data_IF_239770953521
#
_entry.id   IF_239770953521
#
_cell.length_a   1.000
_cell.length_b   1.000
_cell.length_c   1.000
_cell.angle_alpha   90.00
_cell.angle_beta   90.00
_cell.angle_gamma   90.00
#
_symmetry.space_group_name_H-M   'P 1'
#
loop_
_entity.id
_entity.type
_entity.pdbx_description
1 polymer ?
#
# COMPACT_ATOMS: atom_id res chain seq x y z
N UNK A 1 67.35 42.46 0.81
CA UNK A 1 67.69 41.52 -0.03
C UNK A 1 67.34 40.07 0.17
N UNK A 2 67.04 39.88 1.64
CA UNK A 2 66.90 38.84 2.17
C UNK A 2 65.63 38.68 2.66
N UNK A 3 64.88 39.94 3.01
CA UNK A 3 63.63 40.17 3.73
C UNK A 3 62.52 39.49 1.86
N UNK A 4 62.71 39.55 0.73
CA UNK A 4 61.83 39.19 -0.27
C UNK A 4 62.49 37.52 -0.48
N UNK A 5 63.45 37.21 -0.03
CA UNK A 5 63.64 35.77 -0.49
C UNK A 5 62.69 34.96 0.95
N UNK A 6 62.48 35.10 1.59
CA UNK A 6 61.78 34.24 2.77
C UNK A 6 60.28 34.49 2.26
N UNK A 7 59.29 35.61 1.46
CA UNK A 7 58.27 35.47 1.25
C UNK A 7 58.16 34.99 -0.02
N UNK A 8 58.81 34.64 -1.05
CA UNK A 8 59.13 33.55 -2.08
C UNK A 8 59.08 32.15 -1.87
N UNK A 9 59.78 31.98 -0.82
CA UNK A 9 60.27 30.54 -0.25
C UNK A 9 58.78 30.11 0.33
N UNK A 10 58.08 30.49 1.73
CA UNK A 10 56.82 30.60 1.94
C UNK A 10 55.91 30.34 1.53
N UNK A 11 56.02 31.12 0.05
CA UNK A 11 54.71 31.09 -0.69
C UNK A 11 54.96 30.06 -1.66
N UNK A 12 55.78 29.59 -2.53
CA UNK A 12 56.19 28.53 -2.94
C UNK A 12 56.11 27.01 -1.85
N UNK A 13 56.47 27.46 -0.77
CA UNK A 13 55.80 25.98 0.56
C UNK A 13 54.17 25.65 0.43
N UNK A 14 53.53 26.77 0.46
CA UNK A 14 52.13 26.84 0.50
C UNK A 14 51.58 26.13 -0.73
N UNK A 15 52.33 26.48 -1.53
CA UNK A 15 51.71 25.72 -3.17
C UNK A 15 52.31 24.73 -3.47
N UNK A 16 53.45 24.43 -2.97
CA UNK A 16 53.57 22.53 -3.03
C UNK A 16 52.64 21.62 -1.97
N UNK A 17 52.80 22.52 -0.61
CA UNK A 17 51.27 21.69 0.31
C UNK A 17 50.05 21.37 -0.04
N UNK A 18 49.79 22.60 -1.00
CA UNK A 18 48.23 22.97 -1.77
C UNK A 18 48.48 21.89 -2.68
N UNK A 19 49.27 21.80 -3.86
CA UNK A 19 49.45 20.80 -4.42
C UNK A 19 49.48 19.24 -4.00
N UNK A 20 50.47 18.72 -3.15
CA UNK A 20 50.30 17.58 -2.16
C UNK A 20 49.24 16.92 -1.99
N UNK A 21 48.14 18.02 -1.14
CA UNK A 21 47.00 18.07 -0.59
C UNK A 21 46.11 17.76 -1.41
N UNK A 22 45.56 18.53 -2.93
CA UNK A 22 45.38 18.48 -4.43
C UNK A 22 45.74 16.61 -4.73
N UNK A 23 46.56 16.26 -4.71
CA UNK A 23 47.17 15.02 -4.75
C UNK A 23 46.74 13.63 -3.96
N UNK A 24 46.80 13.94 -2.97
CA UNK A 24 46.46 13.36 -1.52
C UNK A 24 45.29 13.31 -1.20
N UNK A 25 44.10 13.85 -1.74
CA UNK A 25 42.46 14.16 -2.01
C UNK A 25 42.31 13.77 -2.94
N UNK A 26 43.04 13.10 -3.90
CA UNK A 26 42.31 12.72 -4.99
C UNK A 26 42.17 11.15 -5.58
N UNK A 27 42.68 10.46 -4.31
CA UNK A 27 43.10 8.99 -4.08
C UNK A 27 42.64 8.08 -2.60
N UNK A 28 41.70 8.64 -2.15
CA UNK A 28 41.06 8.36 -0.91
C UNK A 28 39.86 6.98 -1.35
N UNK A 29 40.41 5.61 -1.77
CA UNK A 29 39.16 4.89 -2.28
C UNK A 29 37.74 4.04 -1.27
N UNK A 30 38.12 5.12 -0.56
CA UNK A 30 36.61 4.68 0.82
C UNK A 30 35.21 5.60 0.47
N UNK A 31 35.29 6.22 0.35
CA UNK A 31 34.14 7.28 0.08
C UNK A 31 33.26 7.25 -1.12
N UNK A 32 32.65 5.99 -1.56
CA UNK A 32 31.55 5.56 -2.35
C UNK A 32 30.59 6.19 -1.11
N UNK A 33 29.97 7.13 -1.44
CA UNK A 33 28.74 7.49 -1.23
C UNK A 33 28.06 7.00 -2.52
N UNK A 34 27.05 5.66 -2.79
CA UNK A 34 26.79 5.36 -3.54
C UNK A 34 25.28 6.24 -3.50
N UNK A 35 24.88 7.20 -4.11
CA UNK A 35 24.41 7.98 -4.61
C UNK A 35 23.09 6.95 -5.09
N UNK A 36 22.56 6.16 -4.37
CA UNK A 36 21.51 5.39 -5.79
C UNK A 36 20.30 6.40 -6.05
N UNK A 37 20.15 6.55 -7.20
CA UNK A 37 19.44 7.10 -8.15
C UNK A 37 18.03 6.01 -8.28
N UNK A 38 17.02 6.45 -8.08
CA UNK A 38 15.73 5.46 -7.84
C UNK A 38 15.78 4.90 -9.62
N UNK A 39 16.50 4.06 -10.01
CA UNK A 39 16.09 2.96 -10.98
C UNK A 39 14.44 3.47 -11.47
N UNK A 40 14.50 4.16 -12.63
CA UNK A 40 13.44 4.88 -13.15
C UNK A 40 12.52 3.32 -13.33
N UNK A 41 11.13 3.81 -13.53
CA UNK A 41 10.66 1.90 -13.60
C UNK A 41 10.54 1.79 -14.97
N UNK A 42 11.65 1.03 -15.08
CA UNK A 42 11.35 0.31 -16.61
C UNK A 42 9.60 0.17 -18.20
N UNK A 43 10.15 1.32 -18.73
CA UNK A 43 9.16 1.50 -19.94
C UNK A 43 7.50 0.58 -19.72
N UNK A 44 6.72 1.72 -19.31
CA UNK A 44 4.90 1.03 -19.19
C UNK A 44 4.96 0.37 -21.17
N UNK A 45 4.54 -1.29 -21.29
CA UNK A 45 4.45 -1.21 -22.15
C UNK A 45 2.55 -0.62 -22.92
N UNK A 46 2.74 -0.02 -23.58
CA UNK A 46 1.58 1.48 -24.21
C UNK A 46 0.56 0.29 -24.05
N UNK A 47 -0.52 0.42 -22.95
CA UNK A 47 -2.07 0.26 -23.43
C UNK A 47 -2.51 1.59 -23.38
N UNK A 48 -3.07 1.71 -24.79
CA UNK A 48 -4.36 2.91 -25.28
C UNK A 48 -3.97 3.80 -24.37
N UNK A 49 -3.30 4.96 -24.09
CA UNK A 49 -3.58 6.01 -23.17
C UNK A 49 -4.88 6.73 -23.52
N UNK A 50 -5.53 6.72 -22.55
CA UNK A 50 -6.66 7.51 -23.01
C UNK A 50 -7.54 8.26 -21.39
N UNK A 51 -6.59 8.95 -20.72
CA UNK A 51 -7.51 9.99 -19.57
C UNK A 51 -6.21 9.48 -18.67
N UNK A 52 -5.72 10.59 -17.66
CA UNK A 52 -5.62 10.98 -16.49
C UNK A 52 -4.51 10.11 -16.09
N UNK A 53 -3.31 10.13 -15.45
CA UNK A 53 -2.61 9.84 -14.88
C UNK A 53 -3.41 9.48 -13.27
N UNK A 54 -4.73 10.36 -12.82
CA UNK A 54 -4.96 10.36 -11.21
C UNK A 54 -6.15 9.97 -11.11
N UNK A 55 -6.79 9.16 -10.18
CA UNK A 55 -7.16 8.19 -9.72
C UNK A 55 -8.51 8.07 -10.76
N UNK A 56 -9.07 9.23 -10.59
CA UNK A 56 -10.68 10.36 -10.64
C UNK A 56 -10.80 10.13 -12.49
N UNK A 57 -9.62 10.50 -13.19
CA UNK A 57 -9.39 9.66 -14.52
C UNK A 57 -9.99 8.27 -14.95
N UNK A 58 -8.77 7.59 -13.92
CA UNK A 58 -9.10 6.11 -14.02
C UNK A 58 -10.42 5.73 -13.76
N UNK A 59 -11.15 6.01 -13.14
CA UNK A 59 -12.18 6.03 -12.69
C UNK A 59 -13.36 6.16 -13.63
N UNK A 60 -13.36 7.51 -14.09
CA UNK A 60 -14.14 7.91 -15.48
C UNK A 60 -13.54 7.27 -16.38
N UNK A 61 -12.97 6.84 -16.85
CA UNK A 61 -12.23 5.78 -17.77
C UNK A 61 -12.89 4.41 -18.16
N UNK A 62 -13.22 3.83 -16.75
CA UNK A 62 -13.46 2.69 -16.91
C UNK A 62 -14.87 2.42 -16.01
N UNK A 63 -16.05 4.01 -16.47
CA UNK A 63 -16.84 3.95 -15.61
C UNK A 63 -17.29 3.63 -14.55
N UNK A 64 -16.18 3.46 -13.26
CA UNK A 64 -16.30 2.93 -12.06
C UNK A 64 -16.93 4.40 -11.17
N UNK A 65 -18.09 3.81 -10.24
CA UNK A 65 -18.22 4.96 -9.16
C UNK A 65 -18.52 4.36 -7.85
N UNK A 66 -17.67 2.99 -7.38
CA UNK A 66 -17.19 3.22 -5.77
C UNK A 66 -15.98 2.71 -6.30
N UNK A 67 -15.13 3.39 -5.31
CA UNK A 67 -13.74 3.89 -5.19
C UNK A 67 -13.43 2.66 -3.47
N UNK A 68 -13.43 1.46 -3.10
CA UNK A 68 -12.96 0.75 -1.90
C UNK A 68 -11.16 0.86 -1.45
N UNK A 69 -10.97 1.12 -1.15
CA UNK A 69 -9.64 1.10 -0.45
C UNK A 69 -9.47 0.29 1.12
N UNK A 70 -8.43 -0.49 0.51
CA UNK A 70 -8.25 -1.33 1.83
C UNK A 70 -6.93 -1.02 2.86
N UNK A 71 -7.02 -0.95 4.37
CA UNK A 71 -5.49 -1.50 5.35
C UNK A 71 -5.41 -2.96 5.67
N UNK A 72 -4.28 -3.41 5.25
CA UNK A 72 -4.41 -4.93 5.35
C UNK A 72 -3.10 -4.91 5.46
N UNK A 73 -2.43 -5.54 6.48
CA UNK A 73 -1.34 -6.54 6.32
C UNK A 73 -1.23 -8.42 6.18
N UNK A 74 -2.55 -8.64 6.83
CA UNK A 74 -2.39 -9.78 6.13
C UNK A 74 -3.18 -11.12 5.36
N UNK A 75 -3.66 -9.72 4.66
CA UNK A 75 -4.91 -9.90 3.36
C UNK A 75 -6.26 -9.84 3.25
N UNK A 76 -7.12 -9.83 5.14
CA UNK A 76 -8.05 -10.32 5.37
C UNK A 76 -9.10 -9.06 4.93
N UNK A 77 -8.86 -7.88 5.00
CA UNK A 77 -9.29 -6.39 4.05
C UNK A 77 -9.18 -6.37 2.94
N UNK A 78 -8.17 -7.14 2.16
CA UNK A 78 -8.14 -7.06 0.86
C UNK A 78 -9.21 -7.86 0.23
N UNK A 79 -9.31 -8.75 1.00
CA UNK A 79 -9.99 -9.82 0.26
C UNK A 79 -11.63 -9.49 0.41
N UNK A 80 -12.00 -9.16 1.65
CA UNK A 80 -13.21 -8.50 1.86
C UNK A 80 -13.45 -7.46 0.92
N UNK A 81 -12.66 -6.07 0.62
CA UNK A 81 -12.78 -5.42 -0.29
C UNK A 81 -12.83 -6.11 -1.50
N UNK A 82 -12.36 -6.93 -2.19
CA UNK A 82 -12.39 -7.87 -3.49
C UNK A 82 -14.17 -8.37 -3.59
N UNK A 83 -14.18 -8.91 -2.78
CA UNK A 83 -15.45 -9.22 -2.22
C UNK A 83 -16.36 -8.44 -2.44
N UNK A 84 -16.93 -6.98 -1.48
CA UNK A 84 -17.95 -5.92 -2.04
C UNK A 84 -17.60 -5.93 -3.09
N UNK A 85 -16.31 -5.51 -4.28
CA UNK A 85 -16.31 -4.78 -5.73
C UNK A 85 -16.21 -5.87 -6.43
N UNK A 86 -16.61 -6.57 -6.33
CA UNK A 86 -17.43 -7.89 -7.07
C UNK A 86 -19.14 -8.38 -6.87
N UNK A 87 -19.38 -8.20 -5.73
CA UNK A 87 -20.91 -7.56 -5.47
C UNK A 87 -21.74 -6.49 -6.05
N UNK A 88 -20.71 -5.34 -6.31
CA UNK A 88 -21.26 -3.82 -6.76
C UNK A 88 -21.78 -4.24 -8.58
N UNK A 89 -21.16 -5.37 -9.07
CA UNK A 89 -21.93 -5.83 -10.49
C UNK A 89 -23.21 -6.26 -10.60
N UNK A 90 -24.03 -6.59 -9.17
CA UNK A 90 -25.11 -7.02 -8.75
C UNK A 90 -26.68 -5.85 -8.76
N UNK A 91 -25.78 -4.78 -8.59
CA UNK A 91 -26.99 -3.58 -8.66
C UNK A 91 -26.26 -2.71 -9.66
N UNK A 92 -27.56 -1.91 -9.96
CA UNK A 92 -27.63 -1.03 -11.52
C UNK A 92 -27.29 0.15 -11.26
N UNK A 93 -26.12 0.20 -12.52
CA UNK A 93 -25.35 1.56 -12.74
C UNK A 93 -24.26 1.51 -11.47
N UNK A 94 -24.01 0.32 -10.39
CA UNK A 94 -22.59 0.45 -9.35
C UNK A 94 -21.68 -0.53 -10.14
N UNK A 95 -20.52 0.28 -9.82
CA UNK A 95 -19.44 -0.80 -10.31
C UNK A 95 -18.38 -0.22 -9.48
N UNK A 96 -17.61 -1.37 -8.97
CA UNK A 96 -16.62 -1.01 -8.21
C UNK A 96 -15.05 -1.21 -8.41
N UNK A 97 -13.99 -0.15 -8.09
CA UNK A 97 -12.71 -0.49 -8.02
C UNK A 97 -11.75 -0.87 -7.03
N UNK A 98 -10.82 -1.85 -6.72
CA UNK A 98 -10.48 -1.95 -5.61
C UNK A 98 -9.02 -1.25 -5.81
N UNK A 99 -8.41 -0.70 -4.85
CA UNK A 99 -6.94 0.07 -5.39
C UNK A 99 -6.17 -0.42 -3.55
N UNK A 100 -5.13 -0.23 -4.03
CA UNK A 100 -3.45 0.04 -2.84
C UNK A 100 -3.79 1.25 -2.44
N UNK A 101 -4.13 1.72 -1.17
CA UNK A 101 -4.13 3.64 -0.75
C UNK A 101 -2.40 3.81 -1.08
N UNK A 102 -1.24 2.67 -1.07
CA UNK A 102 -0.08 3.10 -1.63
C UNK A 102 0.09 3.57 -3.05
N UNK A 103 -0.80 3.30 -3.83
CA UNK A 103 -0.81 3.43 -5.34
C UNK A 103 -1.33 4.45 -6.05
N UNK A 104 -2.10 5.52 -5.50
CA UNK A 104 -2.97 7.09 -5.28
C UNK A 104 -2.44 7.82 -4.70
N UNK A 105 -2.73 9.18 -5.05
CA UNK A 105 -2.59 9.92 -4.46
C UNK A 105 -3.84 10.90 -4.05
N UNK A 106 -3.48 11.65 -2.80
CA UNK A 106 -4.67 11.23 -1.81
C UNK A 106 -5.36 12.75 -2.18
N UNK A 107 -4.72 13.67 -2.30
CA UNK A 107 -5.62 15.16 -3.08
C UNK A 107 -6.71 14.78 -4.05
N UNK A 108 -6.59 13.75 -5.14
CA UNK A 108 -8.19 13.30 -5.79
C UNK A 108 -8.81 12.81 -5.06
N UNK A 109 -8.84 12.57 -3.87
CA UNK A 109 -9.95 11.82 -2.88
C UNK A 109 -11.15 12.85 -2.98
N UNK A 110 -10.86 14.06 -2.53
CA UNK A 110 -12.21 15.66 -2.23
C UNK A 110 -12.70 15.73 -3.43
N UNK A 111 -12.20 15.05 -5.03
CA UNK A 111 -12.74 15.53 -6.37
C UNK A 111 -13.49 14.19 -6.68
N UNK A 112 -13.47 13.15 -6.08
CA UNK A 112 -14.23 11.65 -5.93
C UNK A 112 -16.14 12.18 -6.21
N UNK A 113 -16.36 13.18 -5.69
CA UNK A 113 -17.73 13.71 -5.89
C UNK A 113 -18.24 14.16 -7.14
N UNK A 114 -16.88 14.92 -8.19
CA UNK A 114 -17.38 14.89 -9.19
C UNK A 114 -17.93 13.46 -10.57
N UNK A 115 -18.05 12.26 -9.86
CA UNK A 115 -18.27 11.19 -10.55
C UNK A 115 -19.55 11.16 -10.14
N UNK A 116 -20.77 10.94 -10.92
CA UNK A 116 -22.12 10.58 -10.77
C UNK A 116 -22.25 9.27 -9.77
N UNK A 117 -22.97 9.54 -8.70
CA UNK A 117 -23.47 8.36 -7.59
C UNK A 117 -22.12 7.89 -7.15
N UNK A 118 -20.74 8.26 -6.40
CA UNK A 118 -19.94 8.17 -6.30
C UNK A 118 -19.84 7.62 -4.43
N UNK A 119 -19.04 6.55 -4.48
CA UNK A 119 -18.94 6.04 -3.00
C UNK A 119 -17.44 5.69 -2.35
N UNK A 120 -17.19 6.79 -1.81
CA UNK A 120 -15.71 6.04 -1.11
C UNK A 120 -15.79 5.35 -0.08
N UNK A 121 -15.01 4.06 0.35
CA UNK A 121 -15.53 2.87 1.11
C UNK A 121 -13.90 2.39 1.41
N UNK A 122 -13.92 2.69 2.56
CA UNK A 122 -12.48 1.90 3.86
C UNK A 122 -13.20 0.72 4.00
N UNK A 123 -12.16 -0.03 4.00
CA UNK A 123 -12.00 -1.49 5.02
C UNK A 123 -10.58 -1.26 5.77
N UNK A 124 -10.58 -1.18 6.45
CA UNK A 124 -8.99 -0.89 6.89
C UNK A 124 -8.77 -1.64 8.89
N UNK A 125 -7.99 -2.42 8.45
CA UNK A 125 -7.75 -3.04 9.50
C UNK A 125 -6.77 -2.08 10.95
N UNK A 126 -7.27 -2.65 12.02
CA UNK A 126 -5.76 -1.78 13.04
C UNK A 126 -5.09 -2.93 13.50
N UNK A 127 -3.88 -2.70 13.36
CA UNK A 127 -2.51 -3.24 13.71
C UNK A 127 -1.98 -2.42 15.21
N UNK A 128 -0.88 -3.48 15.70
CA UNK A 128 -0.16 -2.90 17.11
C UNK A 128 -1.10 -2.05 18.19
N UNK A 129 -0.59 -1.14 18.74
CA UNK A 129 -1.33 -0.40 19.68
C UNK A 129 -2.31 0.45 19.20
N UNK A 130 -2.91 0.12 17.82
CA UNK A 130 -3.97 1.03 17.56
C UNK A 130 -3.60 1.68 16.96
N UNK A 131 -2.64 1.35 15.47
CA UNK A 131 -1.62 1.82 14.76
C UNK A 131 -2.23 1.57 13.16
N UNK A 132 -2.64 2.19 12.11
CA UNK A 132 -2.59 1.54 10.53
C UNK A 132 -1.83 0.64 10.36
N UNK A 133 -2.20 0.25 9.07
CA UNK A 133 -1.68 -0.84 8.49
C UNK A 133 -0.57 -0.17 7.70
N UNK A 134 0.94 -1.00 7.20
CA UNK A 134 1.47 -0.59 6.50
C UNK A 134 1.35 0.42 5.65
N UNK A 135 0.31 -0.28 4.75
CA UNK A 135 -0.33 0.22 3.45
C UNK A 135 -1.22 1.34 3.34
N UNK A 136 -1.54 1.55 5.10
CA UNK A 136 -2.22 2.72 5.40
C UNK A 136 -1.46 3.71 5.96
N UNK A 137 -0.37 3.61 6.33
CA UNK A 137 0.22 5.15 7.16
C UNK A 137 0.42 6.17 6.48
N UNK A 138 0.44 6.18 5.26
CA UNK A 138 0.63 7.45 4.37
C UNK A 138 -0.68 8.22 4.36
N UNK A 139 -1.75 7.61 4.46
CA UNK A 139 -3.00 8.08 4.09
C UNK A 139 -3.60 8.36 5.28
N UNK A 140 -3.14 7.98 6.41
CA UNK A 140 -3.74 8.05 7.86
C UNK A 140 -2.78 9.41 8.48
N UNK A 141 -1.59 9.58 8.27
CA UNK A 141 -0.56 10.88 8.18
C UNK A 141 -1.49 12.04 7.55
N UNK A 142 -1.81 11.62 6.06
CA UNK A 142 -2.30 13.09 5.20
C UNK A 142 -4.00 13.36 5.94
N UNK A 143 -5.05 12.36 6.56
CA UNK A 143 -5.81 12.40 6.81
C UNK A 143 -5.71 13.20 8.33
N UNK A 144 -4.30 12.93 9.00
CA UNK A 144 -4.37 14.26 10.15
C UNK A 144 -3.81 15.26 10.23
N UNK A 145 -3.77 15.65 9.26
CA UNK A 145 -3.30 17.11 9.05
C UNK A 145 -4.33 18.15 8.98
N UNK A 146 -4.18 19.12 10.10
CA UNK A 146 -5.31 19.62 10.66
C UNK A 146 -5.42 20.92 9.63
N UNK A 147 -4.36 21.24 8.34
CA UNK A 147 -4.29 22.36 7.68
C UNK A 147 -5.49 21.76 6.22
N UNK A 148 -6.10 20.91 6.47
CA UNK A 148 -6.94 20.15 5.58
C UNK A 148 -8.06 21.48 5.88
N UNK A 149 -9.40 22.14 4.55
CA UNK A 149 -10.47 22.33 4.64
C UNK A 149 -11.50 21.65 5.29
N UNK A 150 -12.24 21.74 6.13
CA UNK A 150 -13.50 21.19 7.17
C UNK A 150 -14.28 20.53 5.26
N UNK A 151 -14.53 21.33 4.52
CA UNK A 151 -15.45 20.63 3.28
C UNK A 151 -14.63 20.01 1.85
N UNK A 152 -13.27 19.38 2.31
CA UNK A 152 -12.45 18.42 1.59
C UNK A 152 -13.52 17.20 0.94
N UNK A 153 -13.95 16.63 1.82
CA UNK A 153 -15.08 15.88 1.25
C UNK A 153 -16.69 16.38 1.28
N UNK A 154 -16.92 17.50 1.22
CA UNK A 154 -18.52 18.08 1.08
C UNK A 154 -19.20 17.13 -0.17
N UNK A 155 -19.89 16.59 -0.17
CA UNK A 155 -20.79 16.32 -1.07
C UNK A 155 -20.14 14.72 -1.45
N UNK A 156 -19.15 13.91 -0.75
CA UNK A 156 -18.87 12.83 -0.97
C UNK A 156 -19.49 11.70 -0.18
N UNK A 157 -20.25 10.99 -0.70
CA UNK A 157 -21.01 9.74 -0.09
C UNK A 157 -19.33 8.65 0.73
N UNK A 158 -19.56 8.35 1.81
CA UNK A 158 -18.64 7.10 2.58
C UNK A 158 -19.52 6.36 3.03
N UNK A 159 -18.21 5.20 3.28
CA UNK A 159 -18.77 4.15 4.39
C UNK A 159 -17.49 3.63 4.50
N UNK A 160 -17.36 2.95 6.31
CA UNK A 160 -15.63 2.83 6.67
C UNK A 160 -16.57 1.40 7.40
N UNK A 161 -15.64 -0.24 7.00
CA UNK A 161 -15.63 -0.93 7.97
C UNK A 161 -14.37 -1.26 8.71
N UNK A 162 -14.35 -1.46 10.19
CA UNK A 162 -13.06 -1.43 10.93
C UNK A 162 -12.78 -3.15 10.79
N UNK A 163 -11.71 -3.50 10.70
CA UNK A 163 -11.15 -4.78 11.31
C UNK A 163 -10.63 -4.44 12.34
N UNK A 164 -10.69 -5.53 13.33
CA UNK A 164 -9.76 -5.27 14.42
C UNK A 164 -10.41 -6.82 15.70
N UNK A 165 -10.10 -6.40 16.63
CA UNK A 165 -10.14 -6.99 17.56
C UNK A 165 -10.59 -7.14 19.33
N UNK A 166 -12.10 -7.81 19.77
CA UNK A 166 -11.77 -7.19 21.36
C UNK A 166 -10.64 -7.43 22.29
N UNK A 167 -10.21 -8.47 22.24
CA UNK A 167 -8.56 -8.90 22.97
C UNK A 167 -7.91 -7.92 23.40
N UNK A 168 -7.64 -6.80 22.01
CA UNK A 168 -6.89 -5.61 22.41
C UNK A 168 -7.60 -4.84 22.79
N UNK A 169 -6.66 -3.74 23.49
CA UNK A 169 -6.94 -2.56 23.78
C UNK A 169 -7.69 -1.82 22.79
N UNK A 170 -6.89 -1.52 22.05
CA UNK A 170 -7.57 -0.38 20.76
C UNK A 170 -8.57 -1.21 20.19
N UNK A 171 -9.93 -1.39 20.20
CA UNK A 171 -10.61 -2.10 19.12
C UNK A 171 -10.90 -1.16 17.96
N UNK A 172 -10.64 -1.67 16.79
CA UNK A 172 -11.31 -0.67 15.66
C UNK A 172 -10.62 0.71 15.73
N UNK A 173 -9.70 1.24 16.33
CA UNK A 173 -8.96 2.38 16.74
C UNK A 173 -8.95 3.07 15.14
N UNK A 174 -8.25 2.42 14.04
CA UNK A 174 -8.31 3.13 12.81
C UNK A 174 -9.45 2.99 12.08
N UNK A 175 -10.71 2.04 12.25
CA UNK A 175 -11.85 2.08 11.46
C UNK A 175 -12.89 3.39 12.25
N UNK A 176 -12.80 3.28 13.76
CA UNK A 176 -12.97 4.85 13.69
C UNK A 176 -12.29 5.99 13.48
N UNK A 177 -11.20 5.78 13.66
CA UNK A 177 -10.56 7.20 13.10
C UNK A 177 -11.11 7.64 12.05
N UNK A 178 -10.85 6.71 10.83
CA UNK A 178 -11.04 7.21 9.66
C UNK A 178 -12.58 7.47 9.70
N UNK A 179 -13.50 6.60 10.19
CA UNK A 179 -15.07 7.22 9.65
C UNK A 179 -15.02 8.64 10.27
N UNK A 180 -14.94 8.84 11.89
CA UNK A 180 -14.44 9.96 11.97
C UNK A 180 -13.86 10.84 11.72
N UNK A 181 -12.96 11.16 10.95
CA UNK A 181 -12.35 12.11 10.05
C UNK A 181 -12.79 12.53 8.93
N UNK A 182 -13.43 11.50 8.29
CA UNK A 182 -14.20 12.09 6.91
C UNK A 182 -15.27 12.56 7.09
N UNK A 183 -16.52 12.34 8.47
CA UNK A 183 -17.22 13.23 8.67
C UNK A 183 -16.73 14.97 8.94
N UNK A 184 -15.80 14.65 9.43
CA UNK A 184 -14.93 16.07 10.30
C UNK A 184 -14.57 16.79 9.03
N UNK A 185 -14.12 16.35 8.05
CA UNK A 185 -14.25 17.08 6.63
C UNK A 185 -15.25 17.16 5.52
N UNK A 186 -15.97 17.40 6.27
CA UNK A 186 -17.66 17.39 5.48
C UNK A 186 -18.04 16.06 4.58
N UNK A 187 -17.70 14.87 4.70
CA UNK A 187 -17.58 13.70 4.44
C UNK A 187 -19.59 13.18 4.30
N UNK A 188 -20.41 12.50 3.71
CA UNK A 188 -21.71 11.91 4.33
C UNK A 188 -21.76 10.59 4.41
N UNK A 189 -21.37 9.70 5.57
CA UNK A 189 -21.99 8.43 5.82
C UNK A 189 -23.23 8.18 5.61
N UNK A 190 -23.28 6.78 4.43
CA UNK A 190 -23.84 6.54 4.17
C UNK A 190 -24.84 5.33 5.03
N UNK A 191 -23.85 4.22 5.33
CA UNK A 191 -24.26 3.62 6.67
C UNK A 191 -23.43 3.31 7.41
N UNK A 192 -23.69 3.37 9.03
CA UNK A 192 -23.38 3.55 10.08
C UNK A 192 -21.86 2.45 10.11
N UNK A 193 -20.54 2.87 10.75
CA UNK A 193 -19.35 2.29 11.18
C UNK A 193 -19.59 1.11 11.21
N UNK A 194 -18.98 -0.26 10.28
CA UNK A 194 -18.74 -1.19 11.21
C UNK A 194 -17.69 -1.77 11.75
N UNK A 195 -17.76 -2.72 12.82
CA UNK A 195 -17.06 -2.68 13.60
C UNK A 195 -17.12 -4.55 13.63
N UNK A 196 -15.55 -4.99 12.53
CA UNK A 196 -15.13 -6.28 12.56
C UNK A 196 -14.85 -6.51 14.32
N UNK A 197 -14.65 -8.00 14.39
CA UNK A 197 -14.14 -8.40 15.40
C UNK A 197 -13.66 -9.77 15.46
N UNK A 198 -12.29 -10.07 14.95
CA UNK A 198 -11.52 -11.37 15.32
C UNK A 198 -11.42 -12.44 15.90
N UNK A 199 -11.85 -11.94 17.14
CA UNK A 199 -11.56 -12.82 18.29
C UNK A 199 -13.08 -13.84 18.30
N UNK A 200 -14.29 -13.48 17.33
CA UNK A 200 -15.32 -14.24 17.23
C UNK A 200 -15.73 -14.53 15.75
N UNK A 201 -16.21 -13.91 15.01
CA UNK A 201 -16.50 -14.11 13.53
C UNK A 201 -16.55 -13.07 13.05
N UNK A 202 -15.34 -12.21 12.10
CA UNK A 202 -15.32 -10.99 11.42
C UNK A 202 -15.74 -11.35 10.45
N UNK A 203 -16.46 -12.61 9.62
CA UNK A 203 -16.81 -12.62 8.50
C UNK A 203 -17.95 -12.44 8.24
N UNK A 204 -18.70 -12.74 9.56
CA UNK A 204 -19.94 -12.31 10.04
C UNK A 204 -20.37 -11.30 10.00
N UNK A 205 -19.66 -10.45 10.94
CA UNK A 205 -19.75 -9.47 10.84
C UNK A 205 -19.95 -8.48 9.75
N UNK A 206 -18.53 -8.83 8.71
CA UNK A 206 -18.47 -8.11 7.46
C UNK A 206 -19.91 -8.21 6.69
N UNK A 207 -20.43 -9.15 6.73
CA UNK A 207 -21.60 -9.80 5.79
C UNK A 207 -22.64 -9.12 6.43
N UNK A 208 -22.79 -8.86 7.63
CA UNK A 208 -24.39 -8.04 8.50
C UNK A 208 -23.84 -6.47 7.90
N UNK A 209 -23.19 -6.03 7.82
CA UNK A 209 -22.59 -4.73 7.50
C UNK A 209 -22.55 -4.47 6.38
N UNK A 210 -21.95 -5.46 4.74
CA UNK A 210 -22.57 -5.21 3.61
C UNK A 210 -23.79 -5.54 2.62
N UNK A 211 -24.72 -6.26 3.97
CA UNK A 211 -26.21 -6.05 3.53
C UNK A 211 -26.65 -4.92 3.95
N UNK A 212 -26.26 -3.60 4.86
CA UNK A 212 -26.84 -2.62 5.50
C UNK A 212 -26.23 -1.57 4.53
N UNK A 213 -24.47 -1.46 3.99
CA UNK A 213 -24.36 -0.99 2.59
C UNK A 213 -24.86 -0.99 1.47
N UNK A 214 -25.34 -2.15 1.06
CA UNK A 214 -25.63 -2.16 0.09
C UNK A 214 -27.30 -1.77 0.52
N UNK A 215 -28.22 -1.80 0.66
CA UNK A 215 -29.67 -1.52 1.26
C UNK A 215 -29.23 0.29 0.82
N UNK A 216 -28.01 0.19 1.60
CA UNK A 216 -27.81 2.09 1.73
C UNK A 216 -27.60 2.82 0.46
N UNK A 217 -26.70 1.57 -0.48
CA UNK A 217 -26.44 2.72 -1.59
C UNK A 217 -28.09 2.54 -2.80
N UNK A 218 -28.52 1.36 -2.28
CA UNK A 218 -29.98 1.26 -3.25
C UNK A 218 -31.23 2.82 -2.58
N UNK A 219 -31.09 2.62 -1.68
CA UNK A 219 -31.93 3.99 -0.69
C UNK A 219 -31.24 5.18 -0.78
N UNK A 220 -30.13 5.50 -1.39
CA UNK A 220 -29.57 6.66 -1.89
C UNK A 220 -29.40 7.22 -3.17
N UNK A 221 -28.62 6.26 -3.99
CA UNK A 221 -28.85 6.54 -5.45
C UNK A 221 -30.29 6.25 -6.16
N UNK A 222 -31.23 5.67 -5.60
CA UNK A 222 -32.40 4.84 -6.14
C UNK A 222 -31.83 4.05 -7.26
N UNK A 223 -31.25 2.97 -6.86
CA UNK A 223 -30.64 1.81 -7.55
C UNK A 223 -30.72 1.14 -7.27
N UNK A 224 -31.51 -0.15 -8.57
CA UNK A 224 -32.36 -1.81 -7.99
C UNK A 224 -31.15 -2.95 -7.92
N UNK A 225 -31.05 -3.57 -7.31
CA UNK A 225 -30.61 -4.95 -7.55
C UNK A 225 -30.63 -5.93 -8.63
N UNK A 226 -30.48 -6.14 -9.81
CA UNK A 226 -30.33 -7.00 -11.05
C UNK A 226 -30.76 -7.75 -10.60
N UNK A 227 -32.03 -8.52 -11.51
CA UNK A 227 -32.48 -9.87 -11.15
C UNK A 227 -31.57 -11.13 -11.24
N UNK A 228 -30.52 -10.91 -12.25
CA UNK A 228 -29.78 -12.01 -13.03
C UNK A 228 -28.71 -12.24 -11.98
N UNK A 229 -28.76 -13.13 -11.20
CA UNK A 229 -27.68 -13.91 -10.47
C UNK A 229 -26.88 -14.30 -11.11
N UNK A 230 -25.94 -13.72 -11.94
CA UNK A 230 -25.01 -13.93 -13.03
C UNK A 230 -23.83 -14.43 -12.16
N UNK A 231 -23.28 -15.64 -12.25
CA UNK A 231 -21.46 -15.55 -12.00
C UNK A 231 -20.31 -14.99 -13.12
N UNK A 232 -20.24 -13.51 -12.53
CA UNK A 232 -19.14 -12.62 -13.43
C UNK A 232 -18.10 -13.56 -12.98
N UNK A 233 -17.60 -13.79 -13.99
CA UNK A 233 -15.53 -14.17 -13.90
C UNK A 233 -14.89 -12.91 -14.34
N UNK A 234 -14.24 -12.54 -13.33
CA UNK A 234 -13.32 -11.45 -13.24
C UNK A 234 -12.29 -11.91 -14.02
N UNK A 235 -11.74 -13.71 -14.28
CA UNK A 235 -10.64 -13.96 -15.20
C UNK A 235 -10.93 -14.81 -16.37
N UNK A 236 -10.72 -14.48 -17.07
CA UNK A 236 -10.48 -15.65 -18.59
C UNK A 236 -9.30 -16.70 -18.73
N UNK A 237 -9.70 -17.46 -18.39
CA UNK A 237 -8.58 -19.07 -19.20
C UNK A 237 -7.84 -18.78 -20.43
N UNK A 238 -6.63 -18.89 -20.08
CA UNK A 238 -5.90 -18.66 -21.78
C UNK A 238 -4.95 -19.89 -21.50
N UNK A 239 -5.27 -20.90 -22.20
CA UNK A 239 -4.16 -22.22 -22.30
C UNK A 239 -2.83 -21.60 -23.36
N UNK A 240 -3.16 -20.86 -24.02
CA UNK A 240 -2.08 -20.70 -25.20
C UNK A 240 -0.85 -19.63 -24.59
N UNK A 241 0.02 -19.82 -23.75
CA UNK A 241 1.54 -19.32 -23.47
C UNK A 241 2.51 -19.33 -23.74
N UNK A 242 3.55 -18.43 -23.34
CA UNK A 242 5.16 -19.33 -23.42
C UNK A 242 5.23 -20.11 -22.38
N UNK A 243 5.93 -20.63 -22.77
CA UNK A 243 6.56 -21.90 -21.45
C UNK A 243 7.78 -21.29 -21.06
N UNK A 244 9.01 -20.39 -21.64
CA UNK A 244 9.76 -19.95 -21.02
C UNK A 244 9.44 -18.27 -20.24
N UNK A 245 8.12 -17.99 -20.30
CA UNK A 245 8.19 -17.22 -19.59
C UNK A 245 6.57 -17.33 -18.61
N UNK A 246 7.26 -18.14 -17.76
CA UNK A 246 6.23 -18.79 -16.47
C UNK A 246 6.57 -18.57 -15.34
N UNK A 247 6.06 -18.29 -14.43
CA UNK A 247 5.89 -18.18 -12.93
C UNK A 247 5.82 -18.86 -12.57
N UNK A 248 7.02 -19.30 -11.66
CA UNK A 248 7.21 -20.63 -10.72
C UNK A 248 7.26 -20.63 -9.11
N UNK A 249 6.38 -19.09 -8.93
CA UNK A 249 6.07 -18.87 -7.64
C UNK A 249 6.54 -17.55 -7.39
N UNK A 250 7.49 -16.95 -7.80
CA UNK A 250 7.69 -15.09 -7.75
C UNK A 250 6.43 -14.48 -7.65
N UNK A 251 6.36 -13.70 -6.50
CA UNK A 251 5.27 -12.88 -5.56
C UNK A 251 4.71 -12.05 -7.12
N UNK A 252 6.02 -10.91 -7.41
CA UNK A 252 5.52 -9.43 -8.55
C UNK A 252 6.51 -10.02 -9.79
N UNK A 253 7.48 -10.03 -9.73
CA UNK A 253 8.86 -9.98 -10.46
C UNK A 253 9.06 -10.85 -11.63
N UNK A 254 9.25 -11.57 -12.71
CA UNK A 254 9.56 -12.49 -13.52
C UNK A 254 11.23 -12.97 -13.29
N UNK A 255 11.48 -14.34 -12.63
CA UNK A 255 12.49 -14.79 -12.55
C UNK A 255 13.55 -14.15 -11.00
N UNK A 256 12.50 -13.43 -10.01
CA UNK A 256 13.17 -12.89 -8.88
C UNK A 256 13.59 -13.68 -8.22
N UNK A 257 12.88 -14.87 -8.06
CA UNK A 257 13.71 -15.65 -7.22
C UNK A 257 14.98 -16.02 -7.45
N UNK A 258 15.33 -16.60 -9.01
CA UNK A 258 16.58 -16.42 -8.90
C UNK A 258 17.52 -15.18 -9.46
N UNK A 259 17.22 -14.40 -9.67
CA UNK A 259 17.77 -12.97 -10.11
C UNK A 259 17.75 -12.08 -8.61
N UNK A 260 18.26 -12.60 -7.38
CA UNK A 260 17.85 -11.90 -6.38
C UNK A 260 18.51 -10.55 -6.56
N UNK A 261 18.10 -9.64 -5.93
CA UNK A 261 18.67 -8.16 -5.88
C UNK A 261 17.58 -7.53 -4.44
N UNK A 262 18.88 -6.27 -4.13
CA UNK A 262 17.94 -5.49 -3.58
C UNK A 262 17.75 -4.24 -3.91
N UNK A 263 16.37 -3.23 -3.26
CA UNK A 263 15.97 -3.80 -1.82
C UNK A 263 14.95 -4.94 -1.82
N UNK A 264 15.08 -5.73 -0.99
CA UNK A 264 13.44 -6.38 -0.46
C UNK A 264 12.72 -6.75 0.46
N UNK A 265 11.36 -6.28 0.29
CA UNK A 265 10.41 -6.18 0.60
C UNK A 265 9.55 -6.90 0.39
N UNK A 266 7.89 -6.91 0.84
CA UNK A 266 7.17 -7.85 0.50
C UNK A 266 6.91 -8.13 -0.94
N UNK A 267 6.86 -7.20 -1.78
CA UNK A 267 6.98 -7.14 -3.37
C UNK A 267 7.96 -7.93 -4.04
N UNK A 268 9.73 -7.99 -2.95
CA UNK A 268 10.15 -9.02 -3.62
C UNK A 268 11.23 -9.34 -2.40
N UNK A 269 10.92 -10.36 -1.93
CA UNK A 269 11.19 -11.52 -0.70
C UNK A 269 12.41 -11.61 -0.90
N UNK A 270 13.52 -11.77 0.33
CA UNK A 270 14.78 -12.13 0.10
C UNK A 270 14.74 -13.91 0.81
N UNK A 271 15.60 -14.55 -0.28
CA UNK A 271 16.24 -16.05 -0.35
C UNK A 271 16.76 -16.72 0.82
N UNK A 272 16.66 -16.49 2.02
CA UNK A 272 17.84 -16.62 2.97
C UNK A 272 17.47 -18.04 3.33
N UNK A 273 18.95 -18.53 3.38
CA UNK A 273 19.14 -19.97 3.81
C UNK A 273 18.74 -20.36 5.08
N UNK A 274 17.99 -21.37 5.39
CA UNK A 274 18.26 -21.61 6.38
C UNK A 274 19.45 -22.57 7.13
N UNK A 275 20.16 -22.12 8.30
CA UNK A 275 21.09 -22.52 8.73
C UNK A 275 21.32 -23.35 9.82
N UNK A 276 19.87 -23.43 10.76
CA UNK A 276 19.83 -23.88 12.04
C UNK A 276 18.46 -24.53 11.61
N UNK A 277 18.32 -25.54 11.78
CA UNK A 277 16.79 -25.69 12.23
C UNK A 277 16.44 -27.13 13.17
N UNK A 278 16.23 -26.46 14.51
CA UNK A 278 16.26 -27.30 15.68
C UNK A 278 15.08 -27.41 17.02
N UNK A 279 14.45 -29.04 16.89
CA UNK A 279 13.41 -29.12 17.90
C UNK A 279 13.94 -28.65 19.24
N UNK A 280 12.93 -27.71 19.70
CA UNK A 280 13.02 -27.16 20.92
C UNK A 280 12.40 -28.14 22.33
N UNK A 281 11.83 -28.38 22.00
CA UNK A 281 10.48 -29.75 22.41
C UNK A 281 11.43 -30.91 22.84
N UNK A 282 11.60 -31.41 24.32
CA UNK A 282 12.35 -32.75 24.37
C UNK A 282 11.08 -33.87 24.20
N UNK A 283 9.60 -33.50 24.11
CA UNK A 283 8.70 -34.39 23.72
C UNK A 283 7.32 -33.95 24.02
N UNK A 284 6.43 -35.03 23.80
CA UNK A 284 4.86 -34.45 23.98
C UNK A 284 4.37 -33.91 22.52
N UNK A 285 3.21 -34.03 22.24
CA UNK A 285 2.37 -33.48 20.69
C UNK A 285 2.80 -32.06 20.27
N UNK A 286 3.43 -31.42 20.33
CA UNK A 286 3.91 -30.43 19.78
C UNK A 286 5.28 -30.12 20.26
N UNK A 287 5.44 -29.57 18.69
CA UNK A 287 6.29 -28.82 18.19
C UNK A 287 6.99 -27.65 18.36
N UNK A 288 8.29 -27.06 18.78
CA UNK A 288 8.76 -25.64 18.67
C UNK A 288 9.91 -25.86 17.89
N UNK A 289 10.21 -25.17 16.85
CA UNK A 289 10.70 -24.88 16.02
C UNK A 289 12.27 -23.65 16.28
N UNK A 290 13.28 -24.06 16.61
CA UNK A 290 14.35 -22.92 16.28
C UNK A 290 14.70 -22.83 14.99
N UNK A 291 14.79 -21.85 14.23
CA UNK A 291 15.08 -21.74 12.89
C UNK A 291 16.12 -20.86 12.98
N UNK A 292 17.68 -20.92 12.22
CA UNK A 292 18.33 -19.14 12.13
C UNK A 292 18.46 -19.26 10.36
N UNK A 293 18.18 -18.27 10.34
CA UNK A 293 18.48 -17.25 8.81
C UNK A 293 19.13 -16.61 8.25
N UNK A 294 20.22 -17.48 7.30
CA UNK A 294 21.79 -16.52 6.83
C UNK A 294 21.11 -15.00 5.65
N UNK A 295 21.35 -14.14 6.22
CA UNK A 295 21.06 -12.74 5.50
C UNK A 295 22.22 -12.08 4.84
N UNK A 296 23.22 -12.17 5.34
CA UNK A 296 24.56 -11.34 5.24
C UNK A 296 24.54 -10.86 3.90
N UNK A 297 24.25 -11.69 2.44
CA UNK A 297 24.09 -10.97 1.60
C UNK A 297 23.08 -10.08 1.32
N UNK A 298 22.32 -9.97 2.10
CA UNK A 298 21.12 -9.56 1.45
C UNK A 298 21.26 -7.64 1.77
N UNK A 299 21.85 -7.79 2.52
CA UNK A 299 21.59 -6.39 2.97
C UNK A 299 21.13 -5.51 3.76
N UNK A 300 19.95 -6.53 4.17
CA UNK A 300 18.64 -6.19 5.06
C UNK A 300 19.34 -5.39 6.35
N UNK A 301 18.62 -4.50 6.86
CA UNK A 301 19.06 -3.59 8.08
C UNK A 301 18.55 -3.79 9.25
N UNK A 302 19.24 -4.85 10.00
CA UNK A 302 19.26 -5.24 11.65
C UNK A 302 18.22 -3.91 11.98
#
# INVERSE_FOLDING_TARGET
MIENVNLYCAAISLLVAAAVWKIYSKDNPNDNKFKIKPMAPMAKKETEEVGGDDIISKMKAKGRNILVLYGSQTGTAEDFSAGLAREAHRYEKMKAMVVDPEEIEYEDLGRLSEIPNSVLVFLVATYGEGDPTDNTQTIYDWLQDEEHDESLFEGQKFAVFGLGNKTYEFYNAMGIYFDKRLVELGGERIVDLGLGDDDANIEEDFNAWKEQFWLSVCRTFKVNRKETDGTIRQYKLNSEFNKNRVFTGEVVRFNSHKNQRPPYDSKNPYYAKVVVNKELHNGGDRSCMHIEVEISDAKIRD
#
